data_IF_614501924647
#
_entry.id   IF_614501924647
#
_cell.length_a   1.000
_cell.length_b   1.000
_cell.length_c   1.000
_cell.angle_alpha   90.00
_cell.angle_beta   90.00
_cell.angle_gamma   90.00
#
_symmetry.space_group_name_H-M   'P 1'
#
loop_
_entity.id
_entity.type
_entity.pdbx_description
1 polymer ?
#
# COMPACT_ATOMS: atom_id res chain seq x y z
N UNK A 1 -44.41 12.46 7.31
CA UNK A 1 -43.50 13.43 7.74
C UNK A 1 -42.35 13.12 8.96
N UNK A 2 -41.58 13.15 8.34
CA UNK A 2 -40.41 12.77 9.26
C UNK A 2 -38.81 14.07 9.45
N UNK A 3 -39.18 14.52 10.05
CA UNK A 3 -38.33 15.57 9.83
C UNK A 3 -36.70 15.21 10.84
N UNK A 4 -35.82 16.12 9.65
CA UNK A 4 -34.36 15.85 10.16
C UNK A 4 -34.03 17.05 10.74
N UNK A 5 -33.28 16.66 12.04
CA UNK A 5 -32.50 17.24 12.92
C UNK A 5 -31.27 17.43 11.92
N UNK A 6 -31.30 18.91 11.52
CA UNK A 6 -29.46 19.34 11.11
C UNK A 6 -28.97 19.79 12.20
N UNK A 7 -27.69 19.59 13.03
CA UNK A 7 -27.17 20.02 14.29
C UNK A 7 -26.43 21.07 13.12
N UNK A 8 -26.32 22.29 13.96
CA UNK A 8 -25.57 23.40 13.45
C UNK A 8 -24.79 24.02 14.45
N UNK A 9 -22.99 23.11 13.71
CA UNK A 9 -21.85 23.98 15.09
C UNK A 9 -21.26 25.28 14.50
N UNK A 10 -21.70 26.37 15.72
CA UNK A 10 -21.01 27.21 16.03
C UNK A 10 -19.68 27.52 16.13
N UNK A 11 -19.24 27.75 15.38
CA UNK A 11 -17.42 28.28 15.22
C UNK A 11 -17.84 29.33 16.21
N UNK A 12 -17.24 29.93 17.34
CA UNK A 12 -17.28 30.93 17.80
C UNK A 12 -15.51 31.48 17.56
N UNK A 13 -15.02 32.52 17.00
CA UNK A 13 -13.88 33.48 16.28
C UNK A 13 -14.11 34.18 17.33
N UNK A 14 -13.03 33.87 18.56
CA UNK A 14 -12.72 34.81 19.59
C UNK A 14 -11.51 35.32 19.27
N UNK A 15 -11.29 36.99 18.34
CA UNK A 15 -10.32 37.39 18.65
C UNK A 15 -9.47 37.70 19.42
N UNK A 16 -8.11 37.55 19.88
CA UNK A 16 -7.65 38.13 20.85
C UNK A 16 -5.74 38.35 20.10
N UNK A 17 -5.54 39.28 20.22
CA UNK A 17 -3.76 39.49 20.14
C UNK A 17 -3.35 39.88 21.01
N UNK A 18 -2.00 39.08 21.13
CA UNK A 18 -0.78 39.95 22.09
C UNK A 18 -0.21 38.54 21.80
N UNK A 19 1.38 39.16 21.35
CA UNK A 19 2.33 38.55 21.95
C UNK A 19 2.97 37.16 21.30
N UNK A 20 3.96 36.87 20.29
CA UNK A 20 4.11 36.00 19.53
C UNK A 20 4.61 34.44 20.61
N UNK A 21 3.80 33.37 20.07
CA UNK A 21 3.71 32.15 20.24
C UNK A 21 3.40 31.43 19.49
N UNK A 22 4.12 30.83 18.51
CA UNK A 22 4.09 30.15 17.47
C UNK A 22 2.64 28.85 18.20
N UNK A 23 1.53 29.20 17.85
CA UNK A 23 0.75 28.33 17.83
C UNK A 23 0.71 26.89 17.04
N UNK A 24 1.38 25.85 17.17
CA UNK A 24 1.26 24.60 16.83
C UNK A 24 -0.51 24.68 17.10
N UNK A 25 -1.30 24.01 15.58
CA UNK A 25 -2.32 24.43 14.87
C UNK A 25 -2.01 22.29 15.64
N UNK A 26 -2.98 21.81 16.62
CA UNK A 26 -3.54 20.63 17.04
C UNK A 26 -4.39 20.19 16.05
N UNK A 27 -4.06 19.62 15.01
CA UNK A 27 -5.06 19.47 13.82
C UNK A 27 -5.84 18.34 14.41
N UNK A 28 -7.47 18.63 14.19
CA UNK A 28 -8.33 17.96 14.63
C UNK A 28 -8.12 16.53 14.69
N UNK A 29 -7.86 16.10 15.65
CA UNK A 29 -8.17 13.87 15.21
C UNK A 29 -9.26 13.89 14.61
N UNK A 30 -8.69 13.21 13.13
CA UNK A 30 -9.27 12.33 12.03
C UNK A 30 -9.63 11.14 12.39
N UNK A 31 -10.68 10.82 12.84
CA UNK A 31 -10.94 9.87 13.58
C UNK A 31 -11.63 8.89 12.26
N UNK A 32 -10.65 8.15 11.10
CA UNK A 32 -10.82 7.32 10.47
C UNK A 32 -10.21 6.07 10.80
N UNK A 33 -11.65 5.18 11.66
CA UNK A 33 -10.96 3.44 11.70
C UNK A 33 -10.85 3.13 10.56
N UNK A 34 -9.68 2.57 10.23
CA UNK A 34 -9.88 1.49 9.27
C UNK A 34 -10.31 0.52 9.06
N UNK A 35 -10.84 0.35 8.00
CA UNK A 35 -11.86 -0.89 7.52
C UNK A 35 -10.62 -1.76 7.35
N UNK A 36 -9.66 -2.35 8.46
CA UNK A 36 -8.72 -3.28 7.54
C UNK A 36 -9.25 -4.72 7.92
N UNK A 37 -9.59 -4.85 6.35
CA UNK A 37 -10.04 -7.10 6.77
C UNK A 37 -8.59 -8.04 7.20
N UNK A 38 -7.77 -7.65 7.30
CA UNK A 38 -6.48 -8.20 7.20
C UNK A 38 -5.66 -7.37 8.88
N UNK A 39 -6.36 -6.92 9.16
CA UNK A 39 -5.73 -6.10 10.26
C UNK A 39 -4.98 -7.28 11.35
N UNK A 40 -3.77 -7.48 11.45
CA UNK A 40 -2.77 -7.60 12.46
C UNK A 40 -2.76 -7.23 13.26
N UNK A 41 -2.54 -7.44 14.65
CA UNK A 41 -2.30 -6.84 15.99
C UNK A 41 -1.09 -6.43 16.26
N UNK A 42 -0.42 -5.56 16.70
CA UNK A 42 1.14 -5.07 16.72
C UNK A 42 1.07 -4.62 15.72
N UNK A 43 1.02 -3.61 14.79
CA UNK A 43 1.65 -2.75 13.70
C UNK A 43 1.31 -1.58 13.72
N UNK A 44 2.32 -0.69 13.04
CA UNK A 44 1.58 0.51 12.69
C UNK A 44 1.32 0.47 10.61
N UNK A 45 0.25 0.93 10.58
CA UNK A 45 0.04 1.09 9.15
C UNK A 45 -0.27 2.68 8.85
N UNK A 46 0.43 3.09 7.58
CA UNK A 46 0.24 4.25 6.90
C UNK A 46 -0.68 4.04 6.10
N UNK A 47 -1.37 5.37 6.12
CA UNK A 47 -2.50 5.32 5.05
C UNK A 47 -1.84 5.75 3.67
N UNK A 48 -2.12 5.11 2.70
CA UNK A 48 -1.68 5.17 1.30
C UNK A 48 -2.27 6.67 0.15
N UNK A 49 -3.85 7.07 0.96
CA UNK A 49 -4.23 8.46 0.21
C UNK A 49 -4.89 8.93 1.44
N UNK A 50 -3.92 10.44 1.22
CA UNK A 50 -4.39 11.28 2.67
C UNK A 50 -6.27 11.88 2.24
N UNK A 51 -7.00 11.44 3.39
CA UNK A 51 -8.29 12.50 2.97
C UNK A 51 -9.53 11.23 2.92
N UNK A 52 -9.47 10.34 2.45
CA UNK A 52 -10.49 8.87 2.21
C UNK A 52 -10.34 8.15 3.27
N UNK A 53 -12.03 8.12 3.55
CA UNK A 53 -12.50 7.26 4.66
C UNK A 53 -12.76 5.70 4.18
N UNK A 54 -12.77 5.27 2.96
CA UNK A 54 -13.09 3.81 2.49
C UNK A 54 -11.87 3.41 1.85
N UNK A 55 -10.59 3.50 2.22
CA UNK A 55 -9.39 2.79 1.60
C UNK A 55 -9.12 1.39 1.82
N UNK A 56 -9.26 0.49 1.05
CA UNK A 56 -8.34 -0.49 1.07
C UNK A 56 -7.04 -0.44 1.08
N UNK A 57 -6.24 1.15 0.95
CA UNK A 57 -4.82 1.58 0.75
C UNK A 57 -4.16 1.68 2.36
N UNK A 58 -3.97 0.74 2.78
CA UNK A 58 -3.17 0.76 4.12
C UNK A 58 -1.51 0.13 3.66
N UNK A 59 -0.52 0.21 4.41
CA UNK A 59 0.60 -0.07 4.39
C UNK A 59 1.31 -0.56 5.61
N UNK A 60 1.31 -1.76 5.66
CA UNK A 60 2.02 -2.25 7.42
C UNK A 60 3.38 -1.77 7.23
N UNK A 61 3.81 -1.39 8.61
CA UNK A 61 5.40 -1.20 8.29
C UNK A 61 6.17 -2.79 8.58
N UNK A 62 7.20 -3.25 8.13
CA UNK A 62 7.75 -4.29 7.92
C UNK A 62 9.19 -4.24 8.21
N UNK A 63 9.66 -5.16 8.93
CA UNK A 63 11.06 -5.47 8.73
C UNK A 63 12.15 -5.82 7.53
N UNK A 64 11.29 -6.56 6.48
CA UNK A 64 12.08 -7.17 5.36
C UNK A 64 11.17 -7.32 4.31
N UNK A 65 11.74 -6.96 3.00
CA UNK A 65 10.76 -6.65 2.04
C UNK A 65 10.14 -7.88 1.66
N UNK A 66 10.57 -9.18 1.40
CA UNK A 66 10.32 -10.51 0.99
C UNK A 66 11.38 -11.86 1.44
N UNK A 67 11.07 -12.90 0.84
CA UNK A 67 11.93 -14.03 1.72
C UNK A 67 13.25 -13.96 1.56
N UNK A 68 13.46 -13.32 0.74
CA UNK A 68 15.20 -13.12 0.03
C UNK A 68 15.96 -12.26 0.87
N UNK A 69 15.74 -11.40 1.68
CA UNK A 69 16.55 -10.80 1.99
C UNK A 69 16.79 -10.87 3.50
N UNK A 70 18.34 -11.13 3.64
CA UNK A 70 18.62 -11.49 4.66
C UNK A 70 17.74 -10.91 6.23
N UNK A 71 18.10 -11.60 7.17
CA UNK A 71 17.53 -11.16 8.40
C UNK A 71 17.93 -9.80 8.68
N UNK A 72 17.06 -8.65 8.22
CA UNK A 72 16.82 -7.21 8.69
C UNK A 72 17.51 -7.52 9.92
N UNK A 73 18.15 -6.58 10.77
CA UNK A 73 17.67 -6.44 12.25
C UNK A 73 16.74 -6.12 12.65
N UNK A 74 16.17 -6.95 13.94
CA UNK A 74 14.35 -7.12 13.93
C UNK A 74 14.03 -5.45 14.82
N UNK A 75 15.14 -4.63 15.13
CA UNK A 75 15.06 -3.84 15.77
C UNK A 75 15.46 -2.21 14.09
N UNK A 76 14.93 -2.62 13.12
CA UNK A 76 14.69 -1.63 11.99
C UNK A 76 13.52 -2.25 11.26
N UNK A 77 12.67 -0.84 11.27
CA UNK A 77 11.21 -1.12 10.63
C UNK A 77 11.26 -0.33 8.90
N UNK A 78 10.69 -0.47 8.66
CA UNK A 78 10.62 -0.20 7.39
C UNK A 78 9.03 0.90 6.54
N UNK A 79 8.63 1.81 6.29
CA UNK A 79 7.35 1.50 5.68
C UNK A 79 7.82 1.90 4.01
N UNK A 80 7.55 1.00 3.02
CA UNK A 80 7.26 0.99 1.89
C UNK A 80 6.35 1.98 1.00
N UNK A 81 6.68 3.32 0.88
CA UNK A 81 5.08 4.10 0.65
C UNK A 81 5.16 4.35 -0.61
N UNK A 82 3.59 4.08 -1.55
CA UNK A 82 3.70 4.48 -2.70
C UNK A 82 3.89 5.87 -3.45
N UNK A 83 4.13 6.21 -4.42
CA UNK A 83 4.02 7.66 -4.82
C UNK A 83 3.13 8.30 -4.77
N UNK A 84 1.75 8.04 -4.27
CA UNK A 84 0.85 8.77 -3.97
C UNK A 84 0.67 9.46 -2.80
N UNK A 85 1.69 8.72 -1.91
CA UNK A 85 1.48 9.82 -0.21
C UNK A 85 2.88 10.82 -0.72
N UNK A 86 2.33 11.81 0.66
CA UNK A 86 2.94 13.26 0.58
C UNK A 86 4.51 12.98 0.61
N UNK A 87 5.32 13.15 0.43
CA UNK A 87 7.22 13.21 0.51
C UNK A 87 7.75 13.61 2.18
N UNK A 88 6.74 14.35 2.77
CA UNK A 88 7.18 15.29 4.15
C UNK A 88 6.10 14.10 4.97
N UNK A 89 5.32 14.24 5.16
CA UNK A 89 3.68 13.51 6.49
C UNK A 89 3.19 12.22 5.88
N UNK A 90 2.46 11.81 6.68
CA UNK A 90 1.58 10.32 6.39
C UNK A 90 0.76 10.14 7.34
N UNK A 91 -0.78 9.81 7.29
CA UNK A 91 -1.48 9.62 8.32
C UNK A 91 -0.39 8.16 8.84
N UNK A 92 -0.60 8.02 10.02
CA UNK A 92 -0.01 6.34 10.59
C UNK A 92 -1.37 5.75 11.75
N UNK A 93 -1.94 4.56 11.16
CA UNK A 93 -2.71 4.09 12.33
C UNK A 93 -1.91 3.52 13.31
N UNK A 94 -2.35 3.16 14.38
CA UNK A 94 -1.89 2.62 15.36
C UNK A 94 -2.94 1.35 15.80
N UNK A 95 -2.39 0.08 15.51
CA UNK A 95 -3.12 -0.90 15.93
C UNK A 95 -2.38 -2.17 17.24
N UNK A 96 -1.70 -1.46 17.77
CA UNK A 96 -1.02 -1.93 19.08
C UNK A 96 -1.99 -1.37 20.24
N UNK A 97 -2.52 -2.36 21.09
CA UNK A 97 -3.46 -2.49 22.37
C UNK A 97 -2.79 -1.03 23.39
N UNK A 98 -1.46 -0.31 23.50
CA UNK A 98 -1.44 0.86 23.65
C UNK A 98 -0.81 1.39 22.70
N UNK A 99 -0.42 2.69 23.38
CA UNK A 99 -0.17 4.46 22.43
C UNK A 99 1.23 3.74 21.81
N UNK A 100 1.98 4.29 20.84
CA UNK A 100 2.95 4.26 20.16
C UNK A 100 3.26 5.56 19.82
N UNK A 101 4.77 5.83 20.00
CA UNK A 101 5.31 7.40 19.79
C UNK A 101 5.96 7.03 18.79
N UNK A 102 5.78 7.90 17.21
CA UNK A 102 6.56 8.24 16.21
C UNK A 102 7.41 9.30 16.08
N UNK A 103 8.34 9.63 15.92
CA UNK A 103 9.49 11.15 15.78
C UNK A 103 8.39 12.04 16.35
N UNK A 104 8.47 11.75 18.16
CA UNK A 104 7.93 12.63 18.71
C UNK A 104 6.52 12.85 18.73
N UNK A 105 5.56 12.21 17.95
CA UNK A 105 4.26 11.98 17.90
C UNK A 105 3.67 11.05 18.38
N UNK A 106 2.62 11.36 20.08
CA UNK A 106 2.22 10.12 20.00
C UNK A 106 0.68 9.64 19.63
N UNK A 107 0.37 8.46 19.65
CA UNK A 107 -0.59 7.60 18.76
C UNK A 107 -1.18 6.88 19.40
N UNK A 108 -2.22 7.40 20.06
CA UNK A 108 -3.40 6.04 20.81
C UNK A 108 -3.10 5.15 20.33
N UNK A 109 -3.60 3.70 21.08
CA UNK A 109 -4.72 2.78 20.29
C UNK A 109 -5.46 3.04 19.71
N UNK A 110 -5.76 2.16 18.41
CA UNK A 110 -6.73 2.41 17.84
C UNK A 110 -7.06 3.92 17.05
N UNK A 111 -5.93 4.58 17.26
CA UNK A 111 -6.32 6.13 16.13
C UNK A 111 -4.93 6.39 15.88
N UNK A 112 -5.39 7.67 14.36
CA UNK A 112 -4.65 7.57 13.46
C UNK A 112 -3.98 9.01 13.85
N UNK A 113 -2.95 9.02 13.32
CA UNK A 113 -2.28 10.66 13.52
C UNK A 113 -1.33 10.96 12.27
N UNK A 114 -1.02 12.44 11.74
CA UNK A 114 -0.43 12.81 10.98
C UNK A 114 1.28 12.82 11.42
N UNK A 115 1.93 12.20 10.63
CA UNK A 115 3.77 12.10 11.33
C UNK A 115 4.13 12.40 10.36
N UNK A 116 4.98 13.46 10.31
CA UNK A 116 5.87 13.79 9.82
C UNK A 116 7.30 13.15 9.84
N UNK A 117 7.93 13.20 8.47
CA UNK A 117 8.86 12.39 8.32
C UNK A 117 9.77 12.94 7.04
N UNK A 118 11.57 12.38 6.83
CA UNK A 118 12.31 12.44 5.84
C UNK A 118 12.62 11.17 5.41
N UNK A 119 12.44 11.45 3.95
CA UNK A 119 12.26 10.03 2.70
C UNK A 119 13.99 9.03 3.09
N UNK A 120 14.11 8.15 3.38
CA UNK A 120 15.76 7.55 3.47
C UNK A 120 16.41 7.81 4.73
N UNK A 121 15.85 8.43 5.69
CA UNK A 121 16.11 8.81 6.80
C UNK A 121 15.11 8.21 8.00
N UNK A 122 16.16 7.58 9.21
CA UNK A 122 16.00 6.70 9.99
C UNK A 122 15.09 8.02 11.51
N UNK A 123 14.31 7.50 11.62
CA UNK A 123 13.57 8.38 12.57
C UNK A 123 13.42 6.90 13.53
N UNK A 124 12.83 7.54 14.54
CA UNK A 124 12.11 6.72 15.73
C UNK A 124 11.06 6.63 16.47
N UNK A 125 10.58 4.83 16.30
CA UNK A 125 9.84 4.78 17.11
C UNK A 125 9.71 3.86 18.12
N UNK A 126 8.70 3.86 19.50
CA UNK A 126 8.87 3.54 20.21
C UNK A 126 7.30 2.73 21.01
N UNK A 127 7.06 1.20 20.31
CA UNK A 127 6.14 0.90 20.49
C UNK A 127 6.54 -0.63 21.59
N UNK A 128 5.45 -0.89 22.50
CA UNK A 128 5.39 -2.19 24.19
C UNK A 128 6.47 -2.19 23.99
N UNK A 129 7.23 -0.67 24.50
CA UNK A 129 8.16 -0.66 25.76
C UNK A 129 9.95 -0.84 24.94
N UNK A 130 9.78 -1.17 23.30
CA UNK A 130 10.41 -1.21 22.88
C UNK A 130 11.03 0.11 21.85
N UNK A 131 12.29 0.24 21.18
CA UNK A 131 12.40 1.44 20.65
C UNK A 131 13.08 0.95 19.42
N UNK A 132 12.46 0.88 17.95
CA UNK A 132 13.13 0.63 16.63
C UNK A 132 13.56 1.73 15.81
N UNK A 133 14.52 1.64 15.06
CA UNK A 133 14.63 2.85 14.04
C UNK A 133 13.82 2.13 13.16
N UNK A 134 13.42 3.46 12.14
CA UNK A 134 12.09 3.39 11.14
C UNK A 134 12.13 4.21 10.02
N UNK A 135 12.43 4.06 8.91
CA UNK A 135 13.25 4.56 7.80
C UNK A 135 11.27 4.56 7.01
N UNK A 136 11.12 5.62 6.19
CA UNK A 136 10.21 5.76 5.21
C UNK A 136 10.91 5.90 4.04
N UNK A 137 10.48 4.86 3.12
CA UNK A 137 11.02 4.77 1.95
C UNK A 137 9.87 5.13 0.80
N UNK A 138 9.66 5.71 -0.11
CA UNK A 138 9.26 6.46 -1.59
C UNK A 138 9.45 5.48 -2.84
N UNK A 139 8.36 5.26 -3.06
CA UNK A 139 8.06 4.83 -4.61
C UNK A 139 7.87 5.75 -5.57
N UNK A 140 8.17 5.27 -6.88
CA UNK A 140 8.19 6.50 -8.23
C UNK A 140 7.40 5.74 -8.71
N UNK A 141 6.64 4.85 -8.67
CA UNK A 141 6.08 3.69 -9.53
C UNK A 141 4.78 4.64 -10.15
N UNK A 142 4.18 4.12 -11.25
CA UNK A 142 3.01 5.13 -11.90
C UNK A 142 1.36 4.59 -11.21
N UNK A 143 1.78 3.81 -10.56
CA UNK A 143 0.68 3.31 -9.50
C UNK A 143 0.51 2.39 -8.57
N UNK A 144 0.17 1.83 -7.29
CA UNK A 144 0.01 0.62 -6.75
C UNK A 144 -1.24 0.35 -6.58
N UNK A 145 -1.08 -1.09 -6.29
CA UNK A 145 -2.11 -2.17 -6.62
C UNK A 145 -2.52 -2.63 -4.86
N UNK A 146 -3.36 -2.95 -4.46
CA UNK A 146 -3.67 -3.50 -3.27
C UNK A 146 -4.78 -4.60 -3.60
N UNK A 147 -4.15 -5.74 -2.55
CA UNK A 147 -4.98 -6.73 -2.43
C UNK A 147 -5.10 -7.17 -1.37
N UNK A 148 -6.39 -7.12 -0.54
CA UNK A 148 -6.47 -7.82 0.64
C UNK A 148 -7.34 -9.08 0.73
N UNK A 149 -6.69 -9.81 1.32
CA UNK A 149 -7.58 -11.39 1.73
C UNK A 149 -6.68 -12.06 2.59
N UNK A 150 -6.46 -11.58 4.35
CA UNK A 150 -5.46 -12.24 5.15
C UNK A 150 -6.02 -13.76 5.05
N UNK A 151 -7.05 -14.18 4.68
CA UNK A 151 -8.22 -15.77 5.09
C UNK A 151 -7.74 -16.57 3.35
N UNK A 152 -7.35 -16.38 3.07
CA UNK A 152 -7.27 -17.11 1.56
C UNK A 152 -7.67 -18.21 1.75
N UNK A 153 -6.90 -19.15 2.73
CA UNK A 153 -7.32 -20.84 2.72
C UNK A 153 -8.67 -20.94 3.78
N UNK A 154 -9.36 -19.94 3.81
CA UNK A 154 -9.72 -19.78 5.12
C UNK A 154 -9.45 -20.60 6.63
N UNK A 155 -7.78 -20.26 7.05
CA UNK A 155 -6.80 -20.48 7.84
C UNK A 155 -6.44 -19.57 8.60
N UNK A 156 -6.37 -18.23 8.13
CA UNK A 156 -6.32 -17.50 8.63
C UNK A 156 -5.01 -16.80 8.02
N UNK A 157 -4.40 -17.56 7.13
CA UNK A 157 -3.15 -17.30 6.37
C UNK A 157 -3.52 -16.34 5.13
N UNK A 158 -2.18 -15.16 5.26
CA UNK A 158 -2.25 -13.94 4.54
C UNK A 158 -1.77 -14.69 2.76
N UNK A 159 -2.75 -13.85 2.20
CA UNK A 159 -2.86 -14.58 0.73
C UNK A 159 -1.53 -14.52 0.03
N UNK A 160 -0.53 -13.81 -0.48
CA UNK A 160 0.50 -14.38 -1.03
C UNK A 160 1.59 -15.45 -0.02
N UNK A 161 1.23 -15.68 1.13
CA UNK A 161 1.72 -16.77 1.82
C UNK A 161 1.51 -17.82 1.32
N UNK A 162 -0.28 -18.13 1.37
CA UNK A 162 -1.11 -19.40 0.14
C UNK A 162 -0.86 -19.45 -1.31
N UNK A 163 -0.82 -18.39 -1.66
CA UNK A 163 -0.32 -18.50 -2.94
C UNK A 163 0.75 -19.11 -3.62
N UNK A 164 1.48 -18.79 -2.59
CA UNK A 164 3.43 -19.54 -2.59
C UNK A 164 3.59 -20.93 -2.27
N UNK A 165 2.71 -21.44 -1.68
CA UNK A 165 2.38 -22.99 -1.42
C UNK A 165 2.34 -23.80 -2.67
N UNK A 166 1.31 -23.42 -3.40
CA UNK A 166 1.29 -24.18 -4.73
C UNK A 166 0.85 -23.53 -5.69
N UNK A 167 1.19 -23.42 -7.63
CA UNK A 167 0.88 -22.54 -8.28
C UNK A 167 -0.53 -22.85 -8.71
N UNK A 168 -0.83 -23.95 -8.10
CA UNK A 168 -1.83 -24.05 -8.49
C UNK A 168 -3.01 -23.66 -7.90
N UNK A 169 -2.80 -23.18 -6.70
CA UNK A 169 -3.14 -22.12 -5.42
C UNK A 169 -3.81 -20.63 -6.19
N UNK A 170 -5.09 -20.68 -5.77
CA UNK A 170 -5.72 -18.87 -6.13
C UNK A 170 -6.69 -18.99 -5.13
N UNK A 171 -6.62 -17.27 -5.15
CA UNK A 171 -8.18 -16.99 -4.37
C UNK A 171 -8.70 -15.72 -5.30
N UNK A 172 -9.96 -15.65 -4.48
CA UNK A 172 -10.75 -13.94 -4.93
C UNK A 172 -10.32 -12.97 -3.95
N UNK A 173 -10.38 -11.58 -3.75
CA UNK A 173 -9.83 -10.79 -2.97
C UNK A 173 -10.97 -9.28 -2.95
N UNK A 174 -10.90 -8.63 -2.10
CA UNK A 174 -10.56 -7.10 -2.58
C UNK A 174 -9.54 -6.53 -3.00
N UNK A 175 -9.58 -5.16 -3.35
CA UNK A 175 -8.49 -4.32 -3.58
C UNK A 175 -8.71 -3.26 -3.86
N UNK A 176 -7.73 -2.51 -4.49
CA UNK A 176 -7.58 -0.53 -4.88
C UNK A 176 -6.75 -0.34 -5.84
N UNK A 177 -6.85 -0.11 -6.93
CA UNK A 177 -5.45 0.56 -7.65
C UNK A 177 -5.34 2.08 -7.31
N UNK A 178 -4.46 2.49 -6.98
CA UNK A 178 -4.21 4.17 -6.27
C UNK A 178 -2.81 4.35 -7.41
N UNK A 179 -3.62 5.67 -8.45
CA UNK A 179 -2.55 5.93 -8.97
C UNK A 179 -1.81 6.95 -8.44
N UNK A 180 -0.16 7.63 -9.13
CA UNK A 180 0.34 8.48 -8.43
C UNK A 180 -0.22 9.61 -8.13
N UNK A 181 -1.27 10.50 -8.18
CA UNK A 181 -2.06 11.48 -7.77
C UNK A 181 -2.65 11.13 -6.38
N UNK A 182 -2.80 10.04 -6.36
CA UNK A 182 -3.96 9.22 -4.71
C UNK A 182 -5.55 9.06 -5.60
N UNK A 183 -5.64 9.19 -6.69
CA UNK A 183 -7.00 8.62 -6.55
C UNK A 183 -6.69 7.19 -6.75
N UNK A 184 -8.12 6.72 -6.00
CA UNK A 184 -8.48 5.47 -5.18
C UNK A 184 -9.14 5.02 -6.75
N UNK A 185 -9.49 3.65 -7.07
CA UNK A 185 -10.07 2.49 -8.14
C UNK A 185 -10.73 1.96 -7.04
N UNK A 186 -11.52 1.33 -5.95
CA UNK A 186 -11.39 0.24 -5.15
C UNK A 186 -12.46 -0.76 -6.22
N UNK A 187 -11.79 -1.99 -6.42
CA UNK A 187 -12.05 -3.30 -7.01
C UNK A 187 -12.01 -4.32 -6.42
N UNK A 188 -12.81 -5.60 -6.89
CA UNK A 188 -13.03 -7.25 -6.76
C UNK A 188 -12.36 -7.49 -7.68
N UNK A 189 -11.03 -8.43 -7.12
CA UNK A 189 -10.21 -9.60 -7.56
C UNK A 189 -11.13 -10.92 -7.62
N UNK A 190 -11.58 -11.43 -8.60
CA UNK A 190 -12.31 -12.36 -9.03
C UNK A 190 -10.95 -13.34 -9.23
N UNK A 191 -9.84 -13.43 -9.33
CA UNK A 191 -8.79 -14.37 -9.16
C UNK A 191 -7.82 -13.42 -9.25
N UNK A 192 -7.05 -14.39 -7.95
CA UNK A 192 -5.57 -14.20 -8.12
C UNK A 192 -4.52 -15.39 -8.09
N UNK A 193 -3.33 -15.27 -9.06
CA UNK A 193 -2.95 -16.85 -8.61
C UNK A 193 -1.54 -17.04 -9.26
N UNK A 194 -0.58 -17.78 -8.96
CA UNK A 194 0.39 -17.90 -9.45
C UNK A 194 0.99 -17.81 -11.11
N UNK A 195 2.17 -17.69 -11.70
CA UNK A 195 1.94 -18.07 -13.11
C UNK A 195 3.86 -18.28 -13.78
N UNK A 196 4.11 -18.16 -14.68
CA UNK A 196 5.34 -19.00 -14.68
C UNK A 196 5.57 -20.33 -15.02
N UNK A 197 6.52 -20.46 -15.54
CA UNK A 197 7.26 -21.96 -14.79
C UNK A 197 8.55 -21.58 -14.55
N UNK A 198 9.90 -22.04 -14.88
CA UNK A 198 11.18 -21.35 -14.22
C UNK A 198 10.91 -19.73 -13.36
N UNK A 199 10.22 -19.04 -13.45
CA UNK A 199 10.15 -17.55 -13.17
C UNK A 199 9.48 -18.46 -12.10
N UNK A 200 8.00 -19.30 -11.53
CA UNK A 200 7.43 -19.51 -10.64
C UNK A 200 8.71 -20.22 -9.46
N UNK A 201 9.75 -20.84 -9.51
CA UNK A 201 10.80 -21.33 -8.84
C UNK A 201 11.51 -20.45 -8.52
N UNK A 202 11.92 -18.96 -8.10
CA UNK A 202 12.57 -17.44 -7.60
C UNK A 202 11.31 -17.10 -6.61
N UNK A 203 12.58 -16.79 -6.33
CA UNK A 203 12.07 -15.94 -4.42
C UNK A 203 10.97 -14.76 -4.63
N UNK A 204 11.37 -14.06 -5.49
CA UNK A 204 9.95 -13.02 -6.20
C UNK A 204 9.19 -13.92 -7.09
N UNK A 205 8.19 -13.96 -6.43
CA UNK A 205 7.16 -14.63 -8.07
C UNK A 205 6.52 -13.86 -8.46
N UNK A 206 6.53 -14.31 -9.87
CA UNK A 206 4.84 -13.43 -10.83
C UNK A 206 3.42 -14.32 -9.95
N UNK A 207 2.66 -12.99 -10.36
CA UNK A 207 1.15 -13.55 -10.58
C UNK A 207 0.23 -13.12 -11.65
N UNK A 208 -1.12 -14.02 -12.51
CA UNK A 208 -1.92 -13.63 -12.64
C UNK A 208 -3.15 -12.90 -11.68
N UNK A 209 -3.48 -12.19 -12.63
CA UNK A 209 -4.66 -11.36 -11.41
C UNK A 209 -5.90 -10.89 -12.43
N UNK A 210 -6.85 -11.31 -12.12
CA UNK A 210 -8.70 -11.23 -12.74
C UNK A 210 -9.49 -10.22 -12.36
N UNK A 211 -9.79 -8.87 -12.83
CA UNK A 211 -10.61 -8.29 -11.64
C UNK A 211 -12.35 -8.67 -12.28
N UNK A 212 -13.19 -8.54 -11.27
CA UNK A 212 -14.53 -8.52 -11.64
C UNK A 212 -14.80 -7.71 -12.99
N UNK A 213 -14.46 -6.39 -12.83
CA UNK A 213 -15.12 -5.39 -13.75
C UNK A 213 -13.51 -4.77 -14.64
N UNK A 214 -13.64 -4.28 -15.59
CA UNK A 214 -12.90 -3.64 -16.33
C UNK A 214 -11.94 -2.52 -15.54
N UNK A 215 -10.78 -2.55 -14.93
CA UNK A 215 -9.82 -0.93 -14.68
C UNK A 215 -8.53 -0.98 -15.56
N UNK A 216 -8.19 0.25 -14.86
CA UNK A 216 -7.13 1.25 -15.58
C UNK A 216 -6.03 0.91 -14.91
N UNK A 217 -4.51 0.49 -15.31
CA UNK A 217 -3.58 0.42 -14.25
C UNK A 217 -2.53 1.37 -14.95
N UNK A 218 -1.91 2.81 -14.31
CA UNK A 218 -1.00 3.79 -14.59
C UNK A 218 -1.36 3.79 -16.09
N UNK A 219 -2.56 4.43 -16.09
CA UNK A 219 -3.50 5.04 -17.59
C UNK A 219 -3.42 3.64 -18.88
N UNK A 220 -2.49 2.56 -18.67
CA UNK A 220 -3.10 1.46 -19.64
C UNK A 220 -4.77 1.43 -19.93
N UNK A 221 -5.27 0.88 -20.97
CA UNK A 221 -6.09 0.90 -21.61
C UNK A 221 -7.26 -0.35 -20.42
N UNK A 222 -8.36 -0.09 -19.84
CA UNK A 222 -9.52 -1.04 -19.11
C UNK A 222 -8.94 -2.54 -19.55
N UNK A 223 -8.90 -3.50 -18.77
CA UNK A 223 -8.93 -4.84 -19.01
C UNK A 223 -9.20 -5.69 -17.82
N UNK A 224 -9.48 -6.89 -17.70
CA UNK A 224 -10.01 -7.31 -16.35
C UNK A 224 -8.68 -8.43 -16.24
N UNK A 225 -7.82 -8.41 -16.93
CA UNK A 225 -6.59 -9.64 -16.70
C UNK A 225 -5.32 -9.18 -17.11
N UNK A 226 -4.36 -9.49 -15.85
CA UNK A 226 -3.13 -8.59 -15.88
C UNK A 226 -2.00 -9.51 -15.15
N UNK A 227 -1.36 -9.57 -15.76
CA UNK A 227 -0.03 -10.35 -15.31
C UNK A 227 0.84 -9.40 -14.60
N UNK A 228 1.62 -9.62 -13.51
CA UNK A 228 2.44 -9.34 -12.61
C UNK A 228 3.54 -9.73 -12.82
N UNK A 229 4.50 -9.16 -13.36
CA UNK A 229 6.01 -9.93 -13.76
C UNK A 229 7.14 -9.89 -12.59
N UNK A 230 7.53 -10.64 -11.77
CA UNK A 230 8.13 -10.08 -10.93
C UNK A 230 9.66 -9.09 -11.11
N UNK A 231 10.30 -10.00 -12.21
CA UNK A 231 11.38 -9.29 -13.40
C UNK A 231 12.69 -9.65 -11.98
N UNK A 232 12.63 -10.78 -11.82
CA UNK A 232 13.75 -11.24 -10.67
C UNK A 232 14.57 -11.74 -11.14
N UNK A 233 14.59 -11.94 -12.76
CA UNK A 233 16.58 -12.44 -13.24
C UNK A 233 16.47 -11.20 -14.40
N UNK A 234 15.95 -9.83 -13.83
CA UNK A 234 16.56 -9.16 -14.36
C UNK A 234 16.87 -7.25 -13.88
N UNK A 235 18.46 -7.41 -13.31
CA UNK A 235 18.65 -6.70 -12.45
C UNK A 235 18.33 -5.20 -13.04
N UNK A 236 17.99 -4.79 -13.94
CA UNK A 236 18.09 -3.29 -14.51
C UNK A 236 16.50 -3.40 -14.48
N UNK A 237 15.18 -4.26 -14.25
CA UNK A 237 14.27 -4.48 -14.34
C UNK A 237 13.48 -3.99 -15.60
N UNK A 238 14.10 -3.26 -16.30
CA UNK A 238 13.75 -2.20 -17.90
C UNK A 238 13.50 -3.56 -19.10
N UNK A 239 13.80 -4.86 -19.26
CA UNK A 239 14.34 -5.68 -20.06
C UNK A 239 12.61 -5.88 -20.99
N UNK A 240 11.84 -6.31 -20.22
CA UNK A 240 10.56 -6.56 -20.22
C UNK A 240 9.59 -5.47 -20.96
N UNK A 241 9.37 -3.94 -20.45
CA UNK A 241 9.21 -2.99 -20.41
C UNK A 241 9.74 -1.67 -21.68
N UNK A 242 11.20 -2.26 -22.00
CA UNK A 242 11.81 -2.13 -22.93
C UNK A 242 11.24 -2.75 -24.68
N UNK A 243 11.20 -3.49 -24.68
CA UNK A 243 10.72 -4.96 -25.43
C UNK A 243 9.07 -4.88 -25.52
N UNK A 244 8.52 -4.52 -24.71
CA UNK A 244 6.77 -4.19 -25.05
C UNK A 244 6.98 -2.52 -25.63
N UNK A 245 7.90 -1.30 -25.16
CA UNK A 245 7.18 -0.08 -25.72
C UNK A 245 8.15 -0.16 -27.21
N UNK A 246 9.11 -0.78 -27.53
CA UNK A 246 10.01 -1.14 -28.73
C UNK A 246 8.76 -1.48 -29.72
N UNK A 247 7.92 -3.29 -29.46
CA UNK A 247 7.11 -3.67 -30.13
C UNK A 247 6.37 -2.77 -30.62
N UNK A 248 5.70 -1.64 -29.36
CA UNK A 248 4.40 -0.79 -30.03
C UNK A 248 4.92 0.45 -31.28
N UNK A 249 6.08 0.77 -30.78
CA UNK A 249 7.02 1.97 -31.26
C UNK A 249 7.05 1.20 -32.95
N UNK A 250 7.09 -0.05 -33.34
CA UNK A 250 7.40 -0.63 -34.37
C UNK A 250 6.49 -1.09 -35.09
N UNK A 251 5.15 -0.76 -34.28
CA UNK A 251 3.87 -0.85 -34.71
C UNK A 251 3.37 -2.75 -35.27
N UNK A 252 4.33 -3.42 -34.08
CA UNK A 252 3.75 -4.62 -33.31
C UNK A 252 2.19 -5.29 -33.37
N UNK A 253 1.58 -6.22 -34.15
CA UNK A 253 0.20 -6.22 -33.74
C UNK A 253 0.03 -6.81 -32.66
N UNK A 254 -0.74 -6.47 -31.64
CA UNK A 254 -1.32 -6.70 -30.10
C UNK A 254 -0.29 -7.28 -29.26
N UNK A 255 1.04 -5.85 -29.47
CA UNK A 255 2.16 -5.77 -28.80
C UNK A 255 1.35 -5.23 -26.83
N UNK A 256 1.99 -5.94 -26.07
CA UNK A 256 1.50 -5.81 -24.46
C UNK A 256 1.68 -4.62 -24.01
N UNK A 257 0.67 -3.53 -23.45
CA UNK A 257 1.42 -2.65 -22.47
C UNK A 257 1.94 -2.86 -21.25
N UNK A 258 2.99 -2.21 -20.93
CA UNK A 258 3.14 -2.47 -19.19
C UNK A 258 3.22 -1.10 -18.82
N UNK A 259 2.62 -1.30 -17.39
CA UNK A 259 3.73 -0.36 -16.27
C UNK A 259 4.43 -0.69 -14.87
N UNK A 260 4.95 0.07 -14.38
CA UNK A 260 5.65 -0.07 -13.33
C UNK A 260 4.69 0.09 -12.20
N UNK A 261 4.44 -0.77 -11.25
CA UNK A 261 3.47 -0.54 -10.06
C UNK A 261 3.75 -1.38 -8.84
N UNK A 262 3.87 -0.48 -7.56
CA UNK A 262 4.05 -0.86 -6.62
C UNK A 262 2.99 -2.36 -5.92
N UNK A 263 2.94 -2.97 -5.41
CA UNK A 263 2.16 -4.39 -5.37
C UNK A 263 2.24 -5.04 -3.60
N UNK A 264 1.26 -4.21 -3.45
CA UNK A 264 0.96 -4.90 -1.82
C UNK A 264 0.06 -5.93 -1.68
N UNK A 265 0.14 -6.83 -0.63
CA UNK A 265 -1.29 -7.62 -0.46
C UNK A 265 -0.86 -7.64 0.95
N UNK A 266 -2.40 -7.84 1.95
CA UNK A 266 -2.82 -7.64 3.21
C UNK A 266 -1.80 -6.67 3.78
N UNK A 267 -1.81 -5.69 3.13
CA UNK A 267 -0.94 -4.40 3.57
C UNK A 267 0.86 -4.42 3.79
N UNK A 268 1.19 -5.39 3.39
CA UNK A 268 2.85 -5.64 3.16
C UNK A 268 2.94 -5.61 1.60
N UNK A 269 4.26 -4.87 1.79
CA UNK A 269 4.48 -4.38 0.48
C UNK A 269 5.41 -5.62 -0.49
N UNK A 270 5.23 -5.95 -1.52
CA UNK A 270 5.66 -7.28 -1.96
C UNK A 270 6.58 -6.82 -3.54
N UNK A 271 6.98 -5.38 -3.19
CA UNK A 271 7.82 -5.35 -4.30
C UNK A 271 7.63 -4.57 -5.75
N UNK A 272 7.99 -3.80 -6.24
CA UNK A 272 8.45 -3.34 -7.67
C UNK A 272 7.90 -4.31 -8.63
N UNK A 273 7.04 -4.41 -9.69
CA UNK A 273 6.77 -5.52 -10.24
C UNK A 273 6.31 -4.75 -11.83
N UNK A 274 6.40 -5.30 -13.13
CA UNK A 274 6.25 -4.92 -13.80
C UNK A 274 4.26 -5.39 -14.42
N UNK A 275 3.53 -4.60 -14.64
CA UNK A 275 1.94 -5.13 -15.03
C UNK A 275 1.88 -5.41 -16.50
N UNK A 276 1.29 -6.40 -16.75
CA UNK A 276 1.64 -6.66 -18.56
C UNK A 276 -0.21 -6.87 -18.66
N UNK A 277 -0.70 -5.92 -19.82
CA UNK A 277 -2.54 -6.43 -19.89
C UNK A 277 -2.33 -7.49 -20.76
N UNK A 278 -2.85 -8.53 -20.81
CA UNK A 278 -2.96 -9.63 -21.40
C UNK A 278 -4.51 -9.02 -22.75
N UNK A 279 -4.31 -8.98 -23.71
CA UNK A 279 -4.88 -8.98 -24.61
C UNK A 279 -6.01 -10.20 -24.98
#
# INVERSE_FOLDING_TARGET
>A
MRTTKKALSIVLAGLMTVGGMSVFSVSAAQTSTPTLSFKTQNALYAHAVSGSDDSDAWVAWQCKHNEDMEELNTNRKYFFLPSSVSSTSVELYNAYSKSVTVNNVTIPSGESREVSYTIDKAGNVTADGKTYSLTFLKSSAESAIYVNNSNADGNGKELISYLNEDKSNYSSATGAIVDKNGKIDNTSIKKIKGRGNSTWGKAKKPYNITYSDKVSIGGMSKGKKFSLLANYQDDSLTRNRFLYDLADAVGTPYASDSRYVDFYSDGYYWGFISDDRKN
#
